data_IF_295585981284
#
_entry.id   IF_295585981284
#
_cell.length_a   1.000
_cell.length_b   1.000
_cell.length_c   1.000
_cell.angle_alpha   90.00
_cell.angle_beta   90.00
_cell.angle_gamma   90.00
#
_symmetry.space_group_name_H-M   'P 1'
#
loop_
_entity.id
_entity.type
_entity.pdbx_description
1 polymer ?
#
# COMPACT_ATOMS: atom_id res chain seq x y z
N UNK A 1 0.12 15.11 24.42
CA UNK A 1 1.10 16.07 23.66
C UNK A 1 -0.18 15.06 22.35
N UNK A 2 -0.06 15.62 21.68
CA UNK A 2 -0.68 15.53 20.54
C UNK A 2 0.08 15.69 19.48
N UNK A 3 0.99 15.02 18.63
CA UNK A 3 1.32 15.15 17.22
C UNK A 3 0.71 14.56 16.27
N UNK A 4 -0.20 15.30 15.63
CA UNK A 4 -0.98 14.74 14.44
C UNK A 4 -0.38 14.06 13.27
N UNK A 5 1.03 14.01 12.74
CA UNK A 5 1.76 13.03 12.02
C UNK A 5 2.78 12.52 12.71
N UNK A 6 2.74 11.77 13.94
CA UNK A 6 3.25 10.69 14.11
C UNK A 6 2.93 9.14 13.83
N UNK A 7 3.91 8.58 12.90
CA UNK A 7 3.43 7.30 12.31
C UNK A 7 3.74 6.34 14.07
N UNK A 8 2.71 5.43 13.94
CA UNK A 8 3.25 4.07 14.78
C UNK A 8 4.81 3.70 13.91
N UNK A 9 5.36 2.80 14.72
CA UNK A 9 6.13 1.98 14.55
C UNK A 9 6.15 0.92 13.21
N UNK A 10 5.27 0.15 13.16
CA UNK A 10 4.70 -0.68 12.03
C UNK A 10 4.44 -0.07 11.08
N UNK A 11 3.69 1.30 10.76
CA UNK A 11 3.14 2.13 9.68
C UNK A 11 4.91 2.61 9.21
N UNK A 12 5.70 3.22 10.09
CA UNK A 12 6.83 3.53 9.42
C UNK A 12 7.91 2.32 9.16
N UNK A 13 7.89 1.37 9.70
CA UNK A 13 8.25 -0.16 8.80
C UNK A 13 8.01 -0.28 7.83
N UNK A 14 6.64 -0.48 7.29
CA UNK A 14 5.74 -0.19 6.27
C UNK A 14 6.39 0.73 5.02
N UNK A 15 6.31 2.41 5.55
CA UNK A 15 6.73 3.03 5.16
C UNK A 15 8.24 3.09 4.28
N UNK A 16 8.97 2.86 5.04
CA UNK A 16 10.21 2.68 5.87
C UNK A 16 10.66 0.98 3.50
N UNK A 17 9.82 0.31 3.64
CA UNK A 17 9.54 -0.99 2.82
C UNK A 17 9.04 -0.38 1.40
N UNK A 18 8.23 0.72 1.39
CA UNK A 18 7.54 1.10 0.48
C UNK A 18 8.66 1.95 -0.08
N UNK A 19 9.41 2.96 0.66
CA UNK A 19 10.30 3.72 0.00
C UNK A 19 11.59 3.13 -0.97
N UNK A 20 12.48 1.95 -0.03
CA UNK A 20 13.10 1.02 -0.90
C UNK A 20 12.33 0.38 -1.62
N UNK A 21 11.27 0.02 -2.43
CA UNK A 21 10.61 -0.17 -2.88
C UNK A 21 10.73 0.27 -4.33
N UNK A 22 10.07 1.53 -4.27
CA UNK A 22 9.74 2.71 -5.31
C UNK A 22 11.81 3.31 -5.65
N UNK A 23 13.00 3.09 -4.56
CA UNK A 23 14.12 3.21 -5.34
C UNK A 23 14.44 1.91 -5.75
N UNK A 24 14.19 1.10 -5.61
CA UNK A 24 14.50 -0.49 -6.65
C UNK A 24 13.61 -0.17 -7.58
N UNK A 25 12.91 0.19 -7.96
CA UNK A 25 11.90 0.49 -9.43
C UNK A 25 12.60 1.64 -10.47
N UNK A 26 13.05 2.35 -9.55
CA UNK A 26 13.69 3.64 -10.29
C UNK A 26 15.13 3.19 -11.08
N UNK A 27 15.65 2.70 -9.96
CA UNK A 27 16.99 1.95 -10.33
C UNK A 27 17.27 1.26 -11.64
N UNK A 28 15.98 0.02 -11.51
CA UNK A 28 15.28 -1.32 -12.65
C UNK A 28 14.97 0.06 -13.70
N UNK A 29 14.52 0.84 -14.01
CA UNK A 29 13.98 2.13 -15.17
C UNK A 29 14.96 2.47 -15.80
N UNK A 30 16.11 3.27 -14.47
CA UNK A 30 17.09 3.74 -15.01
C UNK A 30 18.09 2.95 -15.77
N UNK A 31 18.34 1.85 -15.33
CA UNK A 31 19.01 0.95 -16.21
C UNK A 31 17.98 0.17 -17.17
N UNK A 32 16.68 0.26 -17.34
CA UNK A 32 16.14 -0.49 -18.80
C UNK A 32 16.30 0.84 -20.31
N UNK A 33 16.45 2.06 -19.59
CA UNK A 33 17.23 2.88 -20.35
C UNK A 33 18.29 2.56 -21.31
N UNK A 34 19.22 2.06 -20.21
CA UNK A 34 20.43 2.06 -21.09
C UNK A 34 20.47 0.00 -21.47
N UNK A 35 21.26 0.00 -22.08
CA UNK A 35 21.49 -1.78 -22.72
C UNK A 35 21.21 -2.72 -21.50
N UNK A 36 20.30 -3.11 -21.50
CA UNK A 36 20.06 -3.83 -20.10
C UNK A 36 20.46 -4.91 -20.55
N UNK A 37 20.53 -6.21 -19.70
CA UNK A 37 20.89 -8.10 -19.78
C UNK A 37 19.50 -8.42 -19.34
N UNK A 38 18.41 -7.40 -19.10
CA UNK A 38 16.92 -8.11 -18.51
C UNK A 38 15.88 -7.99 -19.85
N UNK A 39 15.63 -9.52 -20.07
CA UNK A 39 14.43 -10.00 -21.14
C UNK A 39 13.30 -9.11 -20.10
N UNK A 40 12.76 -8.50 -21.40
CA UNK A 40 11.01 -8.49 -21.18
C UNK A 40 10.39 -9.05 -20.38
N UNK A 41 10.76 -10.37 -20.08
CA UNK A 41 9.65 -11.71 -19.43
C UNK A 41 9.71 -11.54 -17.86
N UNK A 42 11.39 -11.00 -18.01
CA UNK A 42 11.66 -10.51 -16.12
C UNK A 42 11.18 -9.29 -15.73
N UNK A 43 11.45 -8.70 -16.41
CA UNK A 43 10.36 -7.35 -16.34
C UNK A 43 8.81 -7.76 -16.01
N UNK A 44 8.20 -8.62 -17.29
CA UNK A 44 6.50 -8.44 -17.01
C UNK A 44 6.73 -9.56 -15.45
N UNK A 45 7.15 -10.50 -15.26
CA UNK A 45 6.85 -11.33 -14.18
C UNK A 45 6.98 -10.77 -12.43
N UNK A 46 8.27 -9.26 -12.36
CA UNK A 46 8.37 -8.51 -11.49
C UNK A 46 7.24 -8.02 -11.16
N UNK A 47 6.54 -7.28 -12.47
CA UNK A 47 5.22 -6.39 -12.63
C UNK A 47 4.47 -6.98 -11.70
N UNK A 48 3.95 -8.42 -12.20
CA UNK A 48 3.05 -9.43 -11.70
C UNK A 48 3.35 -9.28 -10.28
N UNK A 49 4.41 -10.12 -9.34
CA UNK A 49 4.45 -10.01 -8.25
C UNK A 49 4.42 -8.63 -8.11
N UNK A 50 4.80 -7.36 -8.23
CA UNK A 50 4.85 -5.79 -7.78
C UNK A 50 3.11 -5.90 -7.52
N UNK A 51 2.47 -6.41 -8.54
CA UNK A 51 0.62 -6.06 -8.03
C UNK A 51 0.26 -6.78 -7.55
N UNK A 52 0.65 -8.42 -7.12
CA UNK A 52 0.33 -8.92 -5.83
C UNK A 52 0.82 -8.29 -4.48
N UNK A 53 1.90 -7.54 -4.29
CA UNK A 53 2.60 -7.47 -3.50
C UNK A 53 1.70 -5.95 -2.72
N UNK A 54 1.44 -5.27 -3.51
CA UNK A 54 0.56 -3.64 -3.76
C UNK A 54 -0.75 -3.98 -3.52
N UNK A 55 -1.19 -4.88 -3.60
CA UNK A 55 -2.83 -5.19 -3.42
C UNK A 55 -2.89 -6.23 -2.16
N UNK A 56 -1.94 -6.38 -1.47
CA UNK A 56 -1.86 -6.96 -0.03
C UNK A 56 -2.12 -5.78 0.63
N UNK A 57 -1.50 -4.56 0.68
CA UNK A 57 -0.73 -3.52 1.00
C UNK A 57 -1.96 -2.94 1.26
N UNK A 58 -3.34 -2.68 0.18
CA UNK A 58 -4.10 -2.24 0.27
C UNK A 58 -5.13 -2.81 0.75
N UNK A 59 -5.14 -3.94 0.91
CA UNK A 59 -6.31 -5.04 1.12
C UNK A 59 -6.17 -4.31 2.90
N UNK A 60 -4.49 -4.72 3.41
CA UNK A 60 -4.13 -4.45 5.36
C UNK A 60 -4.72 -3.06 5.32
N UNK A 61 -4.98 -2.20 4.23
CA UNK A 61 -5.34 -0.78 4.71
C UNK A 61 -6.83 -0.73 5.01
N UNK A 62 -7.75 -1.79 3.54
CA UNK A 62 -8.96 -1.21 3.60
C UNK A 62 -9.53 -2.63 5.17
N UNK A 63 -8.99 -3.43 5.46
CA UNK A 63 -9.44 -3.94 6.74
C UNK A 63 -9.38 -2.95 7.46
N UNK A 64 -8.11 -2.28 8.09
CA UNK A 64 -8.27 -1.37 9.15
C UNK A 64 -9.23 0.20 9.02
N UNK A 65 -9.73 0.07 8.00
CA UNK A 65 -11.45 1.32 8.50
C UNK A 65 -12.28 0.70 9.40
N UNK A 66 -12.33 1.87 9.87
CA UNK A 66 -13.44 1.37 11.20
C UNK A 66 -14.86 1.31 10.21
N UNK A 67 -15.34 0.26 10.38
CA UNK A 67 -16.89 0.30 9.92
C UNK A 67 -17.76 0.80 10.26
N UNK A 68 -18.29 1.48 9.33
CA UNK A 68 -19.43 2.30 9.62
C UNK A 68 -20.59 2.00 10.31
N UNK A 69 -20.55 3.07 11.17
CA UNK A 69 -21.34 2.82 12.09
C UNK A 69 -23.05 2.44 11.16
N UNK A 70 -23.35 1.33 11.35
CA UNK A 70 -24.97 1.65 10.59
C UNK A 70 -26.17 2.21 11.59
N UNK A 71 -26.49 3.31 12.10
CA UNK A 71 -27.02 3.97 12.89
C UNK A 71 -28.14 3.16 12.59
N UNK A 72 -28.91 2.62 13.31
CA UNK A 72 -30.38 1.64 13.50
C UNK A 72 -31.18 2.52 13.88
N UNK A 73 -32.27 3.09 12.95
CA UNK A 73 -33.67 3.96 13.29
C UNK A 73 -34.32 3.29 14.71
N UNK A 74 -33.93 3.72 16.10
CA UNK A 74 -34.69 3.50 16.85
C UNK A 74 -36.15 3.93 17.04
N UNK A 75 -37.06 3.41 16.74
CA UNK A 75 -38.59 3.65 17.25
C UNK A 75 -38.67 4.64 17.89
N UNK A 76 -39.16 5.91 17.65
CA UNK A 76 -39.74 7.01 18.22
C UNK A 76 -41.70 6.32 18.04
N UNK A 77 -41.45 5.97 19.68
CA UNK A 77 -43.34 5.50 19.28
C UNK A 77 -43.23 6.39 21.10
N UNK A 78 -43.73 7.28 20.96
CA UNK A 78 -44.28 7.83 22.39
C UNK A 78 -45.62 7.96 22.01
N UNK A 79 -46.84 7.02 22.50
CA UNK A 79 -48.03 7.71 23.00
C UNK A 79 -48.03 7.08 25.07
#
# INVERSE_FOLDING_TARGET
>A
MNRPYSLSEDEFHKLERAQESITLMSILFGEVQRSTTYTPRMIASFLDSLGEDISLVIQSMVYQLPKPRVESPERSHVI
#
